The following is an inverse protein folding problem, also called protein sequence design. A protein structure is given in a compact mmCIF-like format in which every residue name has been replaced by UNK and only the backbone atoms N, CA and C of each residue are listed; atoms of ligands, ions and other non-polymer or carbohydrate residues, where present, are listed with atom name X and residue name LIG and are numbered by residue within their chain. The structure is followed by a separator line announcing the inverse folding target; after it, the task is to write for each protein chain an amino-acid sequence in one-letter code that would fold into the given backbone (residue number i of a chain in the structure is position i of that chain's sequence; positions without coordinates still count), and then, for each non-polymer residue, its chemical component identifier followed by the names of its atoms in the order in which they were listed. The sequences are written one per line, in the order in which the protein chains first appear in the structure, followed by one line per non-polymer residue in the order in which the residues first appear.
data_IF_593732332687
#
_entry.id   IF_593732332687
#
_cell.length_a   1.000
_cell.length_b   1.000
_cell.length_c   1.000
_cell.angle_alpha   90.00
_cell.angle_beta   90.00
_cell.angle_gamma   90.00
#
_symmetry.space_group_name_H-M   'P 1'
#
loop_
_entity.id
_entity.type
_entity.pdbx_description
1 polymer ?
#
# COMPACT_ATOMS: atom_id res chain seq x y z
N UNK A 1 -20.81 33.39 -71.51
CA UNK A 1 -20.92 32.45 -70.98
C UNK A 1 -19.91 32.16 -70.06
N UNK A 2 -19.83 31.45 -68.76
CA UNK A 2 -18.89 30.99 -67.22
C UNK A 2 -18.16 30.03 -67.94
N UNK A 3 -16.88 30.41 -67.96
CA UNK A 3 -15.71 29.69 -67.84
C UNK A 3 -15.18 29.31 -66.61
N UNK A 4 -14.92 28.09 -66.15
CA UNK A 4 -14.26 27.24 -64.72
C UNK A 4 -12.79 27.47 -64.96
N UNK A 5 -12.08 27.99 -63.56
CA UNK A 5 -10.64 27.76 -63.93
C UNK A 5 -10.44 26.95 -63.10
N UNK A 6 -9.28 25.95 -62.90
CA UNK A 6 -8.71 24.77 -62.14
C UNK A 6 -8.36 25.77 -60.05
N UNK A 7 -9.14 25.26 -59.23
CA UNK A 7 -8.69 25.61 -57.70
C UNK A 7 -7.53 25.90 -57.47
N UNK A 8 -6.46 24.77 -58.11
CA UNK A 8 -5.10 24.18 -57.66
C UNK A 8 -4.13 25.05 -57.70
N UNK A 9 -3.52 25.96 -56.85
CA UNK A 9 -2.17 26.77 -56.82
C UNK A 9 -1.06 26.45 -57.95
N UNK A 10 -1.06 27.22 -59.18
CA UNK A 10 -0.13 26.88 -60.10
C UNK A 10 -0.49 26.28 -61.27
N UNK A 11 -1.88 25.84 -62.02
CA UNK A 11 -2.52 25.31 -62.42
C UNK A 11 -3.47 26.38 -63.60
N UNK A 12 -2.97 26.80 -65.12
CA UNK A 12 -3.74 27.35 -65.98
C UNK A 12 -4.73 26.91 -66.64
N UNK A 13 -4.93 25.73 -66.36
CA UNK A 13 -5.90 25.07 -67.67
C UNK A 13 -7.46 25.81 -66.77
N UNK A 14 -8.53 26.19 -68.35
CA UNK A 14 -9.17 26.95 -68.32
C UNK A 14 -10.50 25.86 -69.11
N UNK A 15 -11.55 25.62 -68.68
CA UNK A 15 -12.46 25.00 -69.66
C UNK A 15 -13.09 26.38 -71.09
N UNK A 16 -13.13 25.78 -72.27
CA UNK A 16 -14.15 26.69 -73.39
C UNK A 16 -15.78 27.16 -72.52
N UNK A 17 -16.09 28.04 -73.20
CA UNK A 17 -17.39 28.09 -72.88
C UNK A 17 -18.64 27.65 -72.84
N UNK A 18 -18.90 26.88 -71.61
CA UNK A 18 -19.87 26.44 -71.52
C UNK A 18 -21.63 26.75 -71.00
N UNK A 19 -22.74 26.27 -71.52
CA UNK A 19 -23.63 26.91 -70.73
C UNK A 19 -23.81 27.10 -69.17
N UNK A 20 -24.74 27.86 -68.85
CA UNK A 20 -24.78 27.85 -67.24
C UNK A 20 -25.38 27.21 -66.90
N UNK A 21 -26.44 26.22 -67.50
CA UNK A 21 -26.77 25.06 -66.96
C UNK A 21 -25.66 24.14 -66.49
N UNK A 22 -24.69 23.34 -67.53
CA UNK A 22 -23.91 22.81 -67.49
C UNK A 22 -22.63 23.31 -67.10
N UNK A 23 -22.64 24.61 -66.54
CA UNK A 23 -21.33 24.98 -65.88
C UNK A 23 -21.60 24.73 -64.09
N UNK A 24 -22.93 25.08 -63.72
CA UNK A 24 -23.14 24.82 -62.39
C UNK A 24 -23.32 22.91 -62.06
N UNK A 25 -23.32 21.95 -63.25
CA UNK A 25 -23.31 20.75 -62.73
C UNK A 25 -22.20 20.19 -62.79
N UNK A 26 -21.43 20.89 -63.63
CA UNK A 26 -19.79 20.77 -64.12
C UNK A 26 -18.87 21.07 -62.14
N UNK A 27 -19.51 22.04 -61.58
CA UNK A 27 -19.02 23.05 -60.77
C UNK A 27 -19.17 21.83 -59.28
N UNK A 28 -20.18 21.38 -59.41
CA UNK A 28 -20.95 20.47 -58.35
C UNK A 28 -20.61 18.93 -58.30
N UNK A 29 -20.05 18.83 -59.37
CA UNK A 29 -19.19 17.39 -59.95
C UNK A 29 -17.59 17.61 -59.27
N UNK A 30 -17.02 18.67 -59.48
CA UNK A 30 -15.69 18.90 -59.25
C UNK A 30 -15.70 18.91 -57.81
N UNK A 31 -16.71 19.75 -56.58
CA UNK A 31 -17.13 19.69 -55.34
C UNK A 31 -17.17 18.34 -54.47
N UNK A 32 -17.85 17.45 -55.44
CA UNK A 32 -17.85 16.02 -55.12
C UNK A 32 -16.47 14.89 -55.39
N UNK A 33 -16.15 15.48 -56.37
CA UNK A 33 -14.48 14.85 -56.15
C UNK A 33 -13.18 15.39 -55.37
N UNK A 34 -13.51 16.72 -54.87
CA UNK A 34 -12.42 17.27 -54.10
C UNK A 34 -12.48 16.71 -52.44
N UNK A 35 -14.01 16.59 -52.27
CA UNK A 35 -14.56 15.93 -51.30
C UNK A 35 -14.32 14.36 -51.01
N UNK A 36 -14.00 13.79 -52.30
CA UNK A 36 -14.01 12.43 -52.38
C UNK A 36 -12.97 11.30 -52.50
N UNK A 37 -11.91 12.36 -53.05
CA UNK A 37 -10.75 12.28 -53.86
C UNK A 37 -9.62 12.82 -53.06
N UNK A 38 -9.75 13.80 -52.64
CA UNK A 38 -8.72 14.77 -51.80
C UNK A 38 -9.49 15.29 -50.59
N UNK A 39 -9.73 13.66 -49.53
CA UNK A 39 -10.21 14.51 -48.52
C UNK A 39 -8.57 15.57 -47.37
N UNK A 40 -9.74 16.26 -46.82
CA UNK A 40 -8.73 17.13 -46.25
C UNK A 40 -8.38 16.62 -45.35
N UNK A 41 -6.80 16.33 -45.32
CA UNK A 41 -5.66 16.01 -44.48
C UNK A 41 -6.60 15.96 -42.63
N UNK A 42 -6.72 15.21 -42.20
CA UNK A 42 -7.49 15.20 -40.97
C UNK A 42 -6.49 15.48 -40.17
N UNK A 43 -6.35 16.87 -39.47
CA UNK A 43 -5.67 17.46 -38.52
C UNK A 43 -5.90 16.56 -37.76
N UNK A 44 -4.79 16.12 -37.36
CA UNK A 44 -3.89 15.42 -35.93
C UNK A 44 -4.77 15.57 -35.14
N UNK A 45 -6.04 14.30 -34.54
CA UNK A 45 -6.63 14.93 -33.46
C UNK A 45 -5.65 15.03 -32.07
N UNK A 46 -5.54 16.05 -31.86
CA UNK A 46 -4.29 15.91 -30.26
C UNK A 46 -5.90 15.63 -29.11
N UNK A 47 -5.84 14.28 -29.40
CA UNK A 47 -6.62 13.88 -27.93
C UNK A 47 -6.23 14.43 -26.94
N UNK A 48 -6.77 15.52 -26.28
CA UNK A 48 -6.33 16.56 -24.94
C UNK A 48 -6.71 14.88 -24.10
N UNK A 49 -5.55 14.25 -23.52
CA UNK A 49 -5.64 13.42 -22.58
C UNK A 49 -6.44 14.02 -21.47
N UNK A 50 -7.56 13.84 -21.12
CA UNK A 50 -8.58 14.20 -20.28
C UNK A 50 -7.75 14.04 -18.67
N UNK A 51 -6.64 14.98 -18.18
CA UNK A 51 -5.91 14.70 -17.17
C UNK A 51 -6.82 15.68 -16.41
N UNK A 52 -6.76 15.29 -14.71
CA UNK A 52 -6.67 15.88 -13.50
C UNK A 52 -5.84 17.27 -13.34
N UNK A 53 -6.67 18.80 -13.00
CA UNK A 53 -5.31 19.29 -12.86
C UNK A 53 -4.55 19.40 -11.50
N UNK A 54 -3.16 19.48 -11.09
CA UNK A 54 -2.46 18.72 -10.12
C UNK A 54 -2.92 20.32 -9.07
N UNK A 55 -3.16 19.80 -8.02
CA UNK A 55 -3.78 20.76 -6.62
C UNK A 55 -2.84 20.57 -5.67
N UNK A 56 -2.46 22.23 -5.13
CA UNK A 56 -1.72 22.57 -4.58
C UNK A 56 -2.05 23.56 -3.27
N UNK A 57 -1.84 23.55 -1.88
CA UNK A 57 -2.38 24.21 -0.95
C UNK A 57 -1.43 25.33 -0.06
N UNK A 58 -2.00 25.84 0.94
CA UNK A 58 -1.08 26.36 1.80
C UNK A 58 -0.40 25.52 2.97
N UNK A 59 0.62 25.62 3.54
CA UNK A 59 0.85 24.89 4.47
C UNK A 59 1.50 23.16 3.61
N UNK A 60 1.85 22.76 2.37
CA UNK A 60 2.72 22.20 2.36
C UNK A 60 3.58 21.66 2.47
N UNK A 61 4.17 20.28 2.63
CA UNK A 61 5.17 20.10 2.75
C UNK A 61 6.34 20.39 1.62
N UNK A 62 7.68 20.52 1.91
CA UNK A 62 8.65 20.00 0.26
C UNK A 62 8.44 19.05 -0.07
N UNK A 63 7.92 17.91 -0.18
CA UNK A 63 7.70 17.05 -0.66
C UNK A 63 6.40 16.94 -1.46
N UNK A 64 5.42 17.23 -0.81
CA UNK A 64 4.29 17.37 -1.59
C UNK A 64 4.43 18.66 -2.74
N UNK A 65 5.33 19.82 -2.49
CA UNK A 65 5.85 20.96 -3.75
C UNK A 65 6.29 20.28 -4.76
N UNK A 66 7.39 19.28 -4.49
CA UNK A 66 8.55 18.88 -5.17
C UNK A 66 7.46 17.29 -6.01
N UNK A 67 6.09 17.25 -5.74
CA UNK A 67 5.42 16.04 -6.28
C UNK A 67 4.70 17.05 -7.07
N UNK A 68 3.61 18.21 -6.92
CA UNK A 68 3.13 19.09 -7.44
C UNK A 68 3.59 19.52 -8.24
N UNK A 69 5.14 19.86 -8.41
CA UNK A 69 5.98 20.14 -9.57
C UNK A 69 5.93 19.57 -10.76
N UNK A 70 6.13 17.89 -10.56
CA UNK A 70 6.56 17.44 -11.28
C UNK A 70 5.27 16.64 -12.27
N UNK A 71 3.88 16.90 -11.59
CA UNK A 71 3.00 16.84 -11.80
C UNK A 71 2.09 17.83 -12.33
N UNK A 72 2.35 19.19 -12.33
CA UNK A 72 2.26 20.45 -12.66
C UNK A 72 3.26 20.09 -13.92
N UNK A 73 4.48 19.63 -14.63
CA UNK A 73 5.45 19.69 -15.73
C UNK A 73 4.36 18.69 -16.95
N UNK A 74 4.25 17.76 -16.01
CA UNK A 74 3.23 16.32 -17.27
C UNK A 74 1.79 16.98 -17.44
N UNK A 75 0.99 17.85 -16.27
CA UNK A 75 -0.53 18.32 -16.61
C UNK A 75 -0.22 19.23 -17.72
N UNK A 76 0.45 20.42 -17.75
CA UNK A 76 1.11 20.96 -18.85
C UNK A 76 1.39 20.35 -20.32
N UNK A 77 2.25 19.80 -20.52
CA UNK A 77 2.44 18.76 -21.35
C UNK A 77 1.42 17.94 -22.36
N UNK A 78 0.50 16.87 -20.90
CA UNK A 78 -0.64 16.63 -22.25
C UNK A 78 -2.20 17.55 -22.30
N UNK A 79 -1.78 18.40 -21.49
CA UNK A 79 -2.95 19.56 -22.02
C UNK A 79 -2.56 20.52 -23.10
N UNK A 80 -1.57 20.31 -23.27
CA UNK A 80 -1.01 21.84 -24.59
C UNK A 80 -1.13 23.48 -23.93
N UNK A 81 -1.22 23.22 -22.72
CA UNK A 81 -1.37 24.66 -22.26
C UNK A 81 -0.53 25.69 -22.85
N UNK A 82 -0.59 26.69 -23.55
CA UNK A 82 -0.39 27.82 -24.19
C UNK A 82 0.00 28.36 -23.53
N UNK A 83 1.69 29.73 -23.55
CA UNK A 83 1.91 30.62 -22.85
C UNK A 83 1.29 31.55 -22.36
N UNK A 84 0.23 31.86 -22.95
CA UNK A 84 -0.66 33.10 -22.90
C UNK A 84 -1.89 32.75 -21.17
N UNK A 85 -2.18 31.30 -21.12
CA UNK A 85 -3.24 30.95 -20.66
C UNK A 85 -2.24 30.34 -19.47
N UNK A 86 -0.95 29.68 -19.49
CA UNK A 86 -0.36 29.34 -18.58
C UNK A 86 -0.16 29.84 -17.20
N UNK A 87 0.04 30.97 -16.90
CA UNK A 87 -0.16 31.52 -15.62
C UNK A 87 -1.35 31.60 -14.87
N UNK A 88 -2.69 31.70 -15.54
CA UNK A 88 -4.16 31.71 -14.95
C UNK A 88 -4.28 30.07 -14.88
N UNK A 89 -4.09 29.26 -15.77
CA UNK A 89 -4.36 27.63 -15.36
C UNK A 89 -3.23 27.19 -14.24
N UNK A 90 -1.80 27.79 -13.87
CA UNK A 90 -1.23 27.68 -12.64
C UNK A 90 -1.75 28.13 -11.28
N UNK A 91 -2.52 29.34 -11.63
CA UNK A 91 -2.96 30.01 -10.19
C UNK A 91 -4.24 29.24 -10.15
N UNK A 92 -5.57 28.79 -10.84
CA UNK A 92 -6.27 27.81 -10.91
C UNK A 92 -6.04 26.28 -9.67
N UNK A 93 -4.59 25.97 -9.95
CA UNK A 93 -4.16 24.84 -9.62
C UNK A 93 -3.91 25.16 -8.14
N UNK A 94 -3.67 25.99 -7.59
CA UNK A 94 -3.66 26.59 -6.25
C UNK A 94 -4.74 26.91 -5.30
N UNK A 95 -5.06 26.06 -4.31
CA UNK A 95 -6.84 26.05 -3.36
C UNK A 95 -6.96 27.50 -3.04
N UNK A 96 -8.15 27.91 -2.90
CA UNK A 96 -8.60 29.14 -2.61
C UNK A 96 -8.46 29.97 -1.44
N UNK A 97 -7.55 29.81 -0.18
CA UNK A 97 -6.62 30.26 0.56
C UNK A 97 -5.43 31.03 -0.25
N UNK A 98 -4.30 30.04 -0.62
CA UNK A 98 -3.17 30.41 -1.53
C UNK A 98 -3.76 31.12 -2.29
N UNK A 99 -4.56 31.11 -3.37
CA UNK A 99 -5.16 32.13 -4.25
C UNK A 99 -4.82 33.73 -3.92
N UNK A 100 -5.78 33.34 -2.64
CA UNK A 100 -6.17 34.59 -1.71
C UNK A 100 -4.93 35.49 -1.74
N UNK A 101 -4.28 34.66 -0.76
CA UNK A 101 -3.14 34.90 -0.09
C UNK A 101 -1.64 35.67 -1.45
N UNK A 102 -1.74 34.68 -2.49
CA UNK A 102 -1.26 35.06 -3.99
C UNK A 102 -1.94 36.79 -4.51
N UNK A 103 -2.85 36.77 -4.45
CA UNK A 103 -3.43 37.81 -4.85
C UNK A 103 -3.29 38.97 -3.77
N UNK A 104 -2.78 38.95 -2.67
CA UNK A 104 -2.43 40.06 -1.36
C UNK A 104 -1.43 39.93 -1.75
N UNK A 105 -0.32 39.26 -1.67
CA UNK A 105 0.93 38.98 -1.73
C UNK A 105 1.61 40.03 -3.33
N UNK A 106 0.85 39.48 -4.20
CA UNK A 106 1.01 39.78 -6.09
C UNK A 106 0.37 41.09 -6.08
N UNK A 107 0.95 42.53 -6.17
CA UNK A 107 0.28 43.98 -6.46
C UNK A 107 -0.19 44.37 -7.99
N UNK A 108 -0.34 42.69 -8.62
CA UNK A 108 -0.15 43.01 -10.01
C UNK A 108 -1.22 42.02 -10.42
N UNK A 109 -1.27 41.88 -12.28
CA UNK A 109 -2.15 41.04 -12.96
C UNK A 109 -1.06 39.46 -12.60
N UNK A 110 -2.07 38.29 -12.17
CA UNK A 110 -1.67 37.12 -12.67
C UNK A 110 -1.04 36.76 -14.04
N UNK A 111 -2.51 37.16 -14.51
CA UNK A 111 -2.13 36.21 -16.27
C UNK A 111 -1.10 37.34 -17.32
N UNK A 112 0.24 38.52 -16.53
CA UNK A 112 1.13 38.74 -17.20
C UNK A 112 2.50 38.22 -16.69
N UNK A 113 2.58 37.43 -15.79
CA UNK A 113 3.28 37.11 -14.95
C UNK A 113 4.18 36.26 -15.92
N UNK A 114 5.55 35.57 -15.60
CA UNK A 114 6.43 34.35 -16.14
C UNK A 114 6.04 33.41 -15.10
N UNK A 115 6.18 32.10 -15.66
CA UNK A 115 5.75 30.52 -15.11
C UNK A 115 6.74 30.91 -13.66
N UNK A 116 8.20 30.88 -13.55
CA UNK A 116 9.19 30.73 -13.42
C UNK A 116 8.60 31.68 -12.02
N UNK A 117 8.67 33.17 -12.15
CA UNK A 117 8.31 33.94 -10.81
C UNK A 117 7.10 33.89 -10.52
N UNK A 118 6.24 33.21 -11.41
CA UNK A 118 4.60 32.58 -9.81
C UNK A 118 4.76 31.60 -9.36
N UNK A 119 5.79 30.41 -10.20
CA UNK A 119 5.84 29.14 -9.06
C UNK A 119 7.08 29.50 -8.08
N UNK A 120 7.61 30.82 -8.09
CA UNK A 120 8.42 30.77 -7.09
C UNK A 120 7.48 31.56 -5.79
N UNK A 121 7.23 33.03 -6.13
CA UNK A 121 5.61 33.29 -5.43
C UNK A 121 5.19 32.14 -4.59
N UNK A 122 3.99 31.24 -5.63
CA UNK A 122 3.28 30.14 -4.84
C UNK A 122 4.31 29.31 -3.78
N UNK A 123 5.67 29.29 -4.61
CA UNK A 123 6.64 28.25 -3.15
C UNK A 123 6.65 28.97 -2.12
N UNK A 124 6.80 30.51 -2.38
CA UNK A 124 7.23 31.21 -0.57
C UNK A 124 5.98 30.83 0.25
N UNK A 125 4.85 31.21 -0.85
CA UNK A 125 3.40 31.12 0.51
C UNK A 125 2.97 29.78 0.52
N UNK A 126 3.41 28.40 0.18
CA UNK A 126 2.85 27.38 -0.20
C UNK A 126 3.49 26.39 0.59
N UNK A 127 4.79 26.27 0.54
CA UNK A 127 6.06 25.59 1.28
C UNK A 127 6.00 26.11 2.74
N UNK A 128 5.76 25.19 3.56
CA UNK A 128 6.27 25.32 5.10
C UNK A 128 7.85 25.03 5.32
N UNK A 129 8.54 25.60 5.40
CA UNK A 129 10.01 25.49 5.06
C UNK A 129 10.31 24.61 6.68
N UNK A 130 10.66 23.41 6.86
CA UNK A 130 10.99 22.68 7.67
C UNK A 130 12.37 22.47 7.51
N UNK A 131 13.02 22.90 9.10
CA UNK A 131 14.36 22.30 9.32
C UNK A 131 14.76 21.32 8.58
N UNK A 132 15.78 20.98 7.95
CA UNK A 132 16.63 19.56 7.09
C UNK A 132 16.54 18.62 8.84
N UNK A 133 17.07 19.12 9.96
CA UNK A 133 16.91 18.27 10.98
C UNK A 133 15.39 17.83 11.81
N UNK A 134 14.45 18.44 11.78
CA UNK A 134 13.03 17.91 11.46
C UNK A 134 13.03 16.77 10.54
N UNK A 135 13.48 17.16 9.27
CA UNK A 135 12.86 16.15 8.70
C UNK A 135 13.70 14.53 8.40
N UNK A 136 15.39 14.85 8.94
CA UNK A 136 16.28 13.64 9.49
C UNK A 136 15.34 12.76 10.89
N UNK A 137 14.96 13.77 11.61
CA UNK A 137 14.39 13.18 12.90
C UNK A 137 12.83 12.29 12.36
N UNK A 138 12.13 12.50 11.29
CA UNK A 138 11.13 12.31 10.74
C UNK A 138 11.37 10.98 10.29
N UNK A 139 12.25 11.19 9.37
CA UNK A 139 13.18 9.16 9.00
C UNK A 139 13.33 9.25 9.90
N UNK A 140 14.16 9.37 10.88
CA UNK A 140 14.16 8.23 11.85
C UNK A 140 13.39 7.55 12.55
N UNK A 141 12.30 8.14 12.92
CA UNK A 141 10.88 7.86 13.40
C UNK A 141 9.98 6.84 12.58
N UNK A 142 10.88 6.70 11.14
CA UNK A 142 9.75 6.14 9.99
C UNK A 142 9.85 4.80 10.46
N UNK A 143 8.44 3.81 10.38
CA UNK A 143 8.13 2.29 10.46
C UNK A 143 7.18 1.81 9.81
N UNK A 144 7.54 0.27 9.52
CA UNK A 144 6.37 -0.04 8.43
C UNK A 144 5.37 0.10 9.05
N UNK A 145 4.51 0.74 7.79
CA UNK A 145 2.93 0.17 8.58
C UNK A 145 2.37 -1.06 8.63
N UNK A 146 1.55 -1.52 9.42
CA UNK A 146 0.67 -2.87 9.72
C UNK A 146 0.51 -3.48 8.34
N UNK A 147 0.62 -4.59 7.86
CA UNK A 147 0.23 -4.78 6.66
C UNK A 147 1.03 -4.18 4.94
N UNK A 148 1.73 -3.07 5.22
CA UNK A 148 2.50 -2.33 3.72
C UNK A 148 3.25 -3.58 3.42
N UNK A 149 3.89 -3.90 2.18
CA UNK A 149 5.04 -4.69 2.08
C UNK A 149 6.20 -3.50 2.55
N UNK A 150 7.71 -4.44 2.34
CA UNK A 150 8.99 -3.57 2.38
C UNK A 150 9.27 -2.59 1.47
N UNK A 151 8.59 -3.05 -0.02
CA UNK A 151 9.28 -2.12 -1.66
C UNK A 151 8.26 -0.71 -0.88
N UNK A 152 6.58 -0.72 -0.67
CA UNK A 152 6.14 0.46 -0.59
C UNK A 152 6.96 1.60 0.80
N UNK A 153 7.13 0.77 2.31
CA UNK A 153 8.05 1.26 3.11
C UNK A 153 9.10 1.70 2.39
N UNK A 154 10.34 1.16 1.63
CA UNK A 154 11.23 2.12 1.08
C UNK A 154 10.62 2.62 -0.15
N UNK A 155 9.80 2.50 -0.25
CA UNK A 155 9.16 3.94 -1.55
C UNK A 155 9.57 5.33 -0.52
N UNK A 156 8.56 5.10 0.56
CA UNK A 156 8.12 6.58 1.44
C UNK A 156 9.88 6.61 2.57
N UNK A 157 10.14 5.78 2.69
CA UNK A 157 11.86 6.15 3.04
C UNK A 157 12.64 6.89 2.22
N UNK A 158 12.47 6.73 0.66
CA UNK A 158 13.30 7.49 -0.30
C UNK A 158 12.45 8.73 -0.36
N UNK A 159 11.13 8.73 -0.29
CA UNK A 159 10.27 10.11 -0.52
C UNK A 159 11.14 10.87 0.60
N UNK A 160 11.08 10.95 2.06
CA UNK A 160 11.61 11.47 3.11
C UNK A 160 12.68 11.53 3.23
N UNK A 161 13.79 11.00 2.87
CA UNK A 161 15.21 11.14 2.33
C UNK A 161 15.37 12.55 1.47
N UNK A 162 14.95 12.38 0.29
CA UNK A 162 15.09 13.62 -0.81
C UNK A 162 15.09 14.90 0.16
N UNK A 163 14.75 14.87 1.08
CA UNK A 163 14.36 16.17 2.40
C UNK A 163 15.84 16.22 3.11
N UNK A 164 16.33 15.92 3.32
CA UNK A 164 17.28 15.20 3.90
C UNK A 164 18.71 15.75 3.82
N UNK A 165 18.62 16.30 2.79
CA UNK A 165 20.04 16.64 2.15
C UNK A 165 21.30 16.01 2.54
N UNK A 166 21.31 14.38 2.41
CA UNK A 166 22.52 13.53 2.51
C UNK A 166 23.33 13.89 1.09
N UNK A 167 23.63 14.76 1.11
CA UNK A 167 24.96 15.00 -0.12
C UNK A 167 26.20 15.61 0.87
N UNK A 168 27.03 14.89 0.30
CA UNK A 168 28.49 15.89 0.97
C UNK A 168 29.50 16.40 0.16
N UNK A 169 30.11 17.08 0.74
CA UNK A 169 31.39 18.26 -0.73
C UNK A 169 32.43 17.15 0.46
N UNK A 170 33.87 17.21 -0.76
CA UNK A 170 35.10 16.71 -0.11
C UNK A 170 35.32 18.28 0.50
N UNK A 171 36.12 17.83 1.46
CA UNK A 171 37.02 19.17 2.22
C UNK A 171 38.39 19.32 1.96
N UNK A 172 38.65 18.46 1.11
CA UNK A 172 40.35 18.39 0.33
C UNK A 172 40.83 19.79 -0.32
N UNK A 173 41.47 20.03 -0.41
CA UNK A 173 42.21 21.97 -1.39
C UNK A 173 41.90 21.08 -2.93
N UNK A 174 40.96 21.98 -3.73
CA UNK A 174 41.04 21.81 -4.90
C UNK A 174 40.21 20.21 -5.07
N UNK A 175 39.26 20.23 -4.02
CA UNK A 175 37.83 18.43 -4.30
C UNK A 175 36.83 19.31 -4.40
N UNK A 176 36.41 18.95 -5.73
CA UNK A 176 34.78 19.51 -6.14
C UNK A 176 33.69 18.53 -5.60
N UNK A 177 34.59 17.02 -5.06
CA UNK A 177 33.55 16.21 -5.47
C UNK A 177 32.06 16.32 -4.42
N UNK A 178 31.04 15.98 -5.17
CA UNK A 178 30.30 15.40 -4.09
C UNK A 178 29.55 14.00 -3.88
N UNK A 179 29.61 13.66 -2.66
CA UNK A 179 29.16 12.14 -2.39
C UNK A 179 27.40 12.53 -1.93
N UNK A 180 26.83 11.41 -2.33
CA UNK A 180 25.85 11.09 -1.53
C UNK A 180 25.77 9.74 -0.89
N UNK A 181 25.09 9.82 0.01
CA UNK A 181 25.46 8.82 1.17
C UNK A 181 23.47 8.21 1.63
N UNK A 182 22.64 8.94 0.85
CA UNK A 182 21.28 8.80 1.44
C UNK A 182 21.16 7.41 1.26
N UNK A 183 21.39 6.52 0.25
CA UNK A 183 21.15 4.71 0.89
C UNK A 183 21.73 3.98 1.40
N UNK A 184 22.97 4.31 2.36
CA UNK A 184 23.11 3.94 3.51
C UNK A 184 22.20 4.10 4.62
N UNK A 185 22.15 5.71 4.73
CA UNK A 185 20.88 6.03 5.86
C UNK A 185 19.54 5.33 5.94
N UNK A 186 19.00 5.46 4.54
CA UNK A 186 17.94 4.58 4.08
C UNK A 186 18.19 3.16 4.33
N UNK A 187 19.11 2.24 4.41
CA UNK A 187 19.20 0.89 4.71
C UNK A 187 19.08 0.83 5.86
N UNK A 188 19.59 1.90 6.38
CA UNK A 188 19.82 1.85 8.63
C UNK A 188 18.42 2.00 9.27
N UNK A 189 17.49 2.94 8.02
CA UNK A 189 16.17 3.74 8.24
C UNK A 189 15.30 1.98 8.24
N UNK A 190 15.85 1.31 7.28
CA UNK A 190 15.04 0.36 6.69
C UNK A 190 15.16 -1.09 7.92
N UNK A 191 16.19 -0.76 7.78
CA UNK A 191 16.60 -2.38 9.25
C UNK A 191 16.07 -2.03 9.99
N UNK A 192 16.08 -0.62 10.71
CA UNK A 192 15.59 -0.47 12.28
C UNK A 192 13.92 0.01 11.76
N UNK A 193 12.88 -0.23 11.14
CA UNK A 193 12.00 0.26 10.94
C UNK A 193 11.43 -0.86 10.78
N UNK A 194 11.50 -2.27 10.45
CA UNK A 194 10.93 -3.20 9.88
C UNK A 194 9.57 -3.68 11.35
N UNK A 195 8.55 -3.88 10.63
CA UNK A 195 7.64 -4.14 11.69
C UNK A 195 7.67 -5.60 11.90
N UNK A 196 8.10 -6.52 11.42
CA UNK A 196 8.47 -8.18 11.45
C UNK A 196 9.62 -8.10 12.74
N UNK A 197 9.59 -8.71 13.90
CA UNK A 197 10.86 -8.91 14.17
C UNK A 197 11.60 -10.39 14.39
N UNK A 198 10.98 -11.37 13.49
CA UNK A 198 11.58 -12.27 12.72
C UNK A 198 12.20 -12.37 11.68
N UNK A 199 11.70 -11.33 10.73
CA UNK A 199 12.70 -11.43 9.72
C UNK A 199 13.51 -10.14 9.74
N UNK A 200 13.87 -9.63 11.19
CA UNK A 200 14.80 -8.73 11.52
C UNK A 200 15.72 -9.96 12.40
N UNK A 201 15.01 -10.17 12.89
CA UNK A 201 16.49 -11.45 13.46
C UNK A 201 17.20 -12.29 12.39
N UNK A 202 16.25 -12.32 11.15
CA UNK A 202 16.78 -13.82 10.47
C UNK A 202 17.86 -12.50 9.38
N UNK A 203 17.71 -11.18 9.62
CA UNK A 203 18.46 -10.10 8.89
C UNK A 203 19.68 -10.16 9.54
N UNK A 204 19.25 -10.00 10.83
CA UNK A 204 20.71 -9.71 11.75
C UNK A 204 21.58 -10.84 12.36
N UNK A 205 20.90 -12.24 12.02
CA UNK A 205 21.95 -13.56 11.93
C UNK A 205 21.73 -14.11 10.35
N UNK A 206 22.12 -12.88 9.84
CA UNK A 206 22.95 -13.71 7.91
C UNK A 206 24.34 -13.88 8.12
N UNK A 207 25.18 -14.09 7.64
CA UNK A 207 26.63 -14.23 7.22
C UNK A 207 27.04 -13.05 6.20
N UNK A 208 26.23 -12.27 5.83
CA UNK A 208 26.05 -11.65 4.55
C UNK A 208 25.73 -10.21 5.46
N UNK A 209 27.19 -9.60 6.16
CA UNK A 209 26.52 -8.01 6.95
C UNK A 209 26.88 -6.87 6.20
N UNK A 210 27.44 -7.28 4.89
CA UNK A 210 27.80 -6.02 3.69
C UNK A 210 26.43 -5.44 2.90
N UNK A 211 25.45 -5.96 3.16
CA UNK A 211 24.45 -6.27 1.54
C UNK A 211 24.53 -4.66 1.84
N UNK A 212 23.96 -4.50 -0.21
CA UNK A 212 23.97 -2.88 -0.73
C UNK A 212 21.91 -2.85 -0.09
N UNK A 213 21.58 -1.93 -0.66
CA UNK A 213 20.28 -1.45 0.04
C UNK A 213 19.30 -2.62 -1.14
N UNK A 214 19.32 -2.25 -1.91
CA UNK A 214 18.68 -3.45 -2.93
C UNK A 214 18.78 -4.51 -2.44
N UNK A 215 20.25 -4.97 -2.36
CA UNK A 215 20.12 -6.79 -1.72
C UNK A 215 19.02 -7.01 -0.08
N UNK A 216 19.40 -5.51 0.58
CA UNK A 216 18.09 -6.04 1.68
C UNK A 216 17.19 -6.36 1.19
N UNK A 217 16.84 -4.83 0.59
CA UNK A 217 14.94 -4.80 0.62
C UNK A 217 14.83 -6.14 -0.68
N UNK A 218 15.62 -7.24 -1.45
CA UNK A 218 15.28 -7.88 -1.85
C UNK A 218 15.18 -9.33 -1.12
N UNK A 219 16.07 -9.46 -0.02
CA UNK A 219 15.89 -10.55 0.99
C UNK A 219 14.84 -10.37 2.12
N UNK A 220 14.43 -9.42 2.40
CA UNK A 220 13.58 -9.22 3.39
C UNK A 220 12.21 -9.19 2.28
N UNK A 221 11.89 -9.08 0.99
CA UNK A 221 10.78 -9.51 0.03
C UNK A 221 10.62 -10.91 -0.06
N UNK A 222 11.64 -11.49 0.48
CA UNK A 222 11.69 -12.97 -0.03
C UNK A 222 10.93 -13.49 1.25
N UNK A 223 11.70 -12.91 2.21
CA UNK A 223 10.88 -13.17 3.93
C UNK A 223 9.76 -13.10 3.82
N UNK A 224 9.12 -12.17 3.31
CA UNK A 224 7.56 -11.14 3.72
C UNK A 224 7.05 -11.94 2.74
N UNK A 225 7.19 -12.57 1.54
CA UNK A 225 6.60 -13.55 0.22
C UNK A 225 6.61 -15.02 1.25
N UNK A 226 7.82 -15.74 1.26
CA UNK A 226 7.98 -17.06 1.82
C UNK A 226 6.47 -16.95 2.97
N UNK A 227 6.36 -15.63 4.24
CA UNK A 227 5.78 -15.66 5.11
C UNK A 227 3.92 -16.17 4.71
N UNK A 228 3.62 -15.00 3.39
CA UNK A 228 2.45 -14.88 3.00
C UNK A 228 2.36 -16.34 2.16
N UNK A 229 3.15 -16.91 1.51
CA UNK A 229 2.86 -18.09 1.04
C UNK A 229 2.82 -19.41 2.12
N UNK A 230 3.37 -19.37 2.82
CA UNK A 230 2.82 -20.37 3.86
C UNK A 230 2.21 -20.18 4.36
N UNK A 231 1.37 -18.99 5.01
CA UNK A 231 0.00 -18.71 5.19
C UNK A 231 -0.79 -18.99 4.69
N UNK A 232 -0.28 -19.06 3.09
CA UNK A 232 -1.89 -19.37 2.23
C UNK A 232 -1.84 -21.25 2.03
N UNK A 233 -0.15 -21.42 1.95
CA UNK A 233 -0.42 -23.11 1.55
C UNK A 233 -1.24 -23.84 3.42
N UNK A 234 -1.13 -23.08 4.21
CA UNK A 234 -2.17 -23.52 5.47
C UNK A 234 -0.17 -24.01 6.16
N UNK A 235 -1.07 -24.59 7.36
CA UNK A 235 -0.15 -24.93 8.52
C UNK A 235 -0.30 -26.87 7.80
N UNK A 236 0.42 -27.31 6.29
CA UNK A 236 0.82 -28.52 5.97
C UNK A 236 1.53 -29.25 6.49
N UNK A 237 1.85 -29.25 7.19
CA UNK A 237 2.86 -29.74 8.47
C UNK A 237 2.30 -30.76 9.33
N UNK A 238 0.69 -30.88 8.98
CA UNK A 238 0.28 -31.97 10.24
C UNK A 238 -0.36 -32.71 9.00
N UNK A 239 -0.02 -33.49 7.73
CA UNK A 239 -0.19 -34.09 7.17
C UNK A 239 0.81 -35.50 6.70
N UNK A 240 1.04 -36.20 7.84
CA UNK A 240 1.65 -37.64 7.25
C UNK A 240 2.05 -37.95 8.73
N UNK A 241 1.05 -38.50 9.68
CA UNK A 241 0.92 -40.07 10.52
C UNK A 241 -0.49 -39.90 10.86
N UNK A 242 -0.55 -41.48 10.77
CA UNK A 242 -2.16 -42.13 10.18
C UNK A 242 -2.87 -42.13 11.60
N UNK A 243 -4.12 -41.83 11.16
CA UNK A 243 -5.66 -42.46 11.57
C UNK A 243 -5.76 -42.87 13.28
N UNK A 244 -6.45 -41.49 13.72
CA UNK A 244 -7.91 -41.90 14.34
C UNK A 244 -8.57 -40.85 14.47
N UNK A 245 -9.94 -41.43 13.96
CA UNK A 245 -11.17 -40.04 14.01
C UNK A 245 -11.53 -39.85 15.41
N UNK A 246 -11.64 -38.94 15.93
CA UNK A 246 -12.45 -38.26 16.77
C UNK A 246 -12.94 -36.48 16.94
N UNK A 247 -14.15 -36.11 16.41
CA UNK A 247 -14.69 -35.17 16.65
C UNK A 247 -14.36 -34.74 17.63
N UNK A 248 -14.07 -33.37 17.70
CA UNK A 248 -14.19 -32.46 19.06
C UNK A 248 -15.29 -31.71 19.07
N UNK A 249 -16.40 -32.50 19.26
CA UNK A 249 -17.54 -32.10 20.07
C UNK A 249 -17.35 -30.80 20.63
N UNK A 250 -18.03 -29.58 20.95
CA UNK A 250 -17.80 -28.52 21.77
C UNK A 250 -17.61 -28.91 23.63
N UNK A 251 -16.67 -28.59 24.27
CA UNK A 251 -16.70 -29.23 25.69
C UNK A 251 -17.51 -28.53 26.42
N UNK A 252 -18.78 -29.52 26.82
CA UNK A 252 -19.76 -29.11 27.94
C UNK A 252 -18.78 -28.56 29.22
N UNK A 253 -19.39 -27.26 29.44
CA UNK A 253 -19.03 -26.53 30.75
C UNK A 253 -19.39 -27.91 31.75
N UNK A 254 -18.81 -28.28 32.64
CA UNK A 254 -19.01 -28.68 33.93
C UNK A 254 -18.65 -29.92 34.24
N UNK A 255 -17.76 -30.93 33.00
CA UNK A 255 -16.69 -31.96 33.93
C UNK A 255 -16.46 -32.59 34.46
N UNK A 256 -16.86 -32.89 35.54
CA UNK A 256 -15.96 -33.39 37.06
C UNK A 256 -15.21 -34.78 36.66
N UNK A 257 -14.13 -34.92 37.90
CA UNK A 257 -13.38 -35.92 37.99
C UNK A 257 -14.10 -36.87 38.78
N UNK A 258 -14.99 -37.85 38.04
CA UNK A 258 -15.86 -38.76 38.75
C UNK A 258 -15.03 -40.27 39.37
N UNK A 259 -15.31 -40.37 40.02
CA UNK A 259 -14.71 -41.71 40.72
C UNK A 259 -12.67 -41.40 41.09
N UNK A 260 -12.42 -40.37 41.09
CA UNK A 260 -10.88 -40.04 41.42
C UNK A 260 -10.53 -39.06 42.44
N UNK A 261 -10.38 -38.07 42.51
CA UNK A 261 -10.36 -36.67 42.64
C UNK A 261 -11.68 -36.12 43.09
N UNK A 262 -12.25 -36.02 42.78
CA UNK A 262 -13.85 -35.99 42.68
C UNK A 262 -14.01 -34.34 42.18
N UNK A 263 -12.88 -33.28 42.19
CA UNK A 263 -12.76 -32.10 41.31
C UNK A 263 -12.49 -31.90 39.96
N UNK A 264 -12.60 -30.62 39.20
CA UNK A 264 -12.76 -30.34 38.13
C UNK A 264 -12.20 -30.97 36.98
N UNK A 265 -12.71 -31.35 35.84
CA UNK A 265 -11.89 -32.37 34.83
C UNK A 265 -10.46 -31.86 34.35
N UNK A 266 -9.42 -33.12 34.36
CA UNK A 266 -8.32 -33.07 33.87
C UNK A 266 -8.28 -33.16 32.38
N UNK A 267 -8.84 -32.89 31.62
CA UNK A 267 -8.87 -32.86 29.96
C UNK A 267 -10.75 -33.37 29.67
N UNK A 268 -10.33 -34.65 28.60
CA UNK A 268 -11.49 -34.73 27.86
C UNK A 268 -11.85 -36.22 28.97
N UNK A 269 -13.01 -36.27 29.22
CA UNK A 269 -13.09 -37.52 30.07
C UNK A 269 -12.34 -38.35 31.03
N UNK A 270 -11.60 -37.12 31.80
CA UNK A 270 -10.80 -37.70 32.60
C UNK A 270 -9.33 -38.78 32.24
N UNK A 271 -8.97 -39.06 30.80
CA UNK A 271 -8.21 -39.30 30.53
C UNK A 271 -6.71 -39.50 31.45
N UNK A 272 -6.23 -41.49 31.38
CA UNK A 272 -5.28 -41.31 32.24
C UNK A 272 -3.93 -40.77 32.37
N UNK A 273 -3.68 -40.10 31.18
CA UNK A 273 -2.57 -39.77 30.67
C UNK A 273 -2.41 -38.42 31.33
N UNK A 274 -3.42 -37.50 31.28
CA UNK A 274 -4.06 -36.44 31.90
C UNK A 274 -4.12 -36.52 33.10
N UNK A 275 -4.87 -37.40 33.92
CA UNK A 275 -4.81 -37.98 35.44
C UNK A 275 -3.63 -38.10 36.12
N UNK A 276 -2.20 -39.12 35.23
CA UNK A 276 -1.30 -39.08 35.65
C UNK A 276 -0.31 -37.64 35.83
N UNK A 277 -0.55 -36.46 34.93
CA UNK A 277 -0.13 -34.97 35.08
C UNK A 277 -0.59 -34.00 36.35
N UNK A 278 -1.81 -34.37 35.96
CA UNK A 278 -2.96 -32.87 37.03
C UNK A 278 -3.58 -33.33 37.89
N UNK A 279 -3.76 -34.59 38.11
CA UNK A 279 -4.60 -35.40 39.50
C UNK A 279 -3.93 -35.68 40.26
N UNK A 280 -4.16 -34.51 41.60
CA UNK A 280 -3.31 -34.69 42.86
C UNK A 280 -4.13 -36.32 43.45
N UNK A 281 -5.13 -36.67 43.11
CA UNK A 281 -5.35 -37.97 43.75
C UNK A 281 -4.39 -38.87 42.66
N UNK A 282 -4.03 -38.63 41.89
CA UNK A 282 -3.15 -39.64 41.27
C UNK A 282 -2.38 -41.13 42.02
N UNK A 283 -1.52 -40.39 43.11
CA UNK A 283 -0.40 -41.13 43.92
C UNK A 283 -1.14 -41.38 45.09
N UNK A 284 -2.25 -41.36 45.35
CA UNK A 284 -2.78 -42.10 46.62
C UNK A 284 -2.96 -42.61 46.63
N UNK A 285 -2.71 -43.93 47.60
CA UNK A 285 -2.77 -45.28 48.16
C UNK A 285 -4.59 -45.33 48.76
N UNK A 286 -5.35 -45.54 48.06
CA UNK A 286 -6.89 -45.68 48.97
C UNK A 286 -6.58 -46.62 49.73
N UNK A 287 -7.24 -46.31 51.29
CA UNK A 287 -7.05 -47.39 52.39
C UNK A 287 -8.07 -47.89 52.38
N UNK A 288 -8.46 -48.27 51.83
CA UNK A 288 -10.14 -49.08 51.48
C UNK A 288 -9.46 -50.68 50.66
N UNK A 289 -9.13 -50.46 49.62
CA UNK A 289 -8.60 -51.00 48.26
C UNK A 289 -7.17 -51.39 48.06
N UNK A 290 -6.50 -50.71 49.02
CA UNK A 290 -5.23 -50.43 48.36
C UNK A 290 -4.35 -50.25 47.38
N UNK A 291 -5.21 -49.63 46.09
CA UNK A 291 -4.91 -49.48 45.18
C UNK A 291 -4.77 -47.92 44.81
N UNK A 292 -3.84 -47.54 43.97
CA UNK A 292 -3.30 -46.44 43.83
C UNK A 292 -4.47 -45.30 42.79
N UNK A 293 -4.83 -43.81 42.80
CA UNK A 293 -4.71 -43.58 41.94
C UNK A 293 -6.90 -42.64 42.81
N UNK A 294 -7.01 -42.69 43.74
CA UNK A 294 -8.05 -41.86 43.63
C UNK A 294 -8.06 -41.73 45.51
N UNK A 295 -9.04 -40.86 45.91
CA UNK A 295 -9.11 -40.43 47.24
C UNK A 295 -10.28 -41.72 47.89
N UNK A 296 -9.97 -41.92 48.96
CA UNK A 296 -10.58 -42.97 50.09
C UNK A 296 -12.16 -42.71 50.27
N UNK A 297 -12.72 -41.40 49.91
CA UNK A 297 -13.52 -41.32 49.61
C UNK A 297 -14.35 -41.32 48.57
N UNK A 298 -13.60 -41.71 47.48
CA UNK A 298 -14.20 -41.37 45.65
C UNK A 298 -14.52 -43.20 45.59
N UNK A 299 -13.90 -44.16 46.25
CA UNK A 299 -13.69 -45.88 46.12
C UNK A 299 -14.70 -46.42 45.61
N UNK A 300 -14.77 -47.14 44.66
CA UNK A 300 -16.29 -48.17 44.09
C UNK A 300 -16.25 -49.47 44.84
N UNK A 301 -14.83 -49.51 45.44
CA UNK A 301 -15.09 -50.88 45.99
C UNK A 301 -15.32 -51.40 47.23
N UNK A 302 -15.90 -49.79 48.03
CA UNK A 302 -16.26 -50.06 49.24
C UNK A 302 -18.03 -50.03 49.12
N UNK A 303 -18.14 -51.49 50.28
CA UNK A 303 -19.64 -51.80 50.36
C UNK A 303 -20.35 -50.29 50.76
N UNK A 304 -20.32 -49.48 52.12
CA UNK A 304 -20.68 -48.85 51.90
C UNK A 304 -20.96 -47.56 51.66
N UNK A 305 -20.29 -47.19 50.10
CA UNK A 305 -20.50 -46.12 49.65
C UNK A 305 -21.47 -46.28 48.11
N UNK A 306 -21.21 -47.98 47.95
CA UNK A 306 -21.87 -47.82 46.42
C UNK A 306 -23.69 -47.76 46.42
N UNK A 307 -23.95 -47.91 48.02
CA UNK A 307 -25.71 -47.28 47.87
C UNK A 307 -25.86 -46.13 47.30
N UNK A 308 -25.34 -44.54 47.71
CA UNK A 308 -25.37 -43.57 47.03
C UNK A 308 -25.29 -43.00 45.77
N UNK A 309 -24.96 -43.92 44.73
CA UNK A 309 -23.76 -44.08 43.71
C UNK A 309 -25.74 -43.79 42.63
N UNK A 310 -26.58 -44.84 43.49
CA UNK A 310 -27.50 -45.47 42.50
C UNK A 310 -28.45 -44.52 42.44
N UNK A 311 -28.67 -43.62 43.65
CA UNK A 311 -30.07 -42.54 43.80
C UNK A 311 -30.30 -41.30 43.88
N UNK A 312 -28.60 -41.01 43.05
CA UNK A 312 -28.54 -39.50 42.64
C UNK A 312 -29.11 -39.75 41.04
N UNK A 313 -28.52 -40.98 40.44
CA UNK A 313 -28.81 -40.83 38.52
C UNK A 313 -30.31 -41.12 38.24
N UNK A 314 -31.11 -41.29 39.97
CA UNK A 314 -32.87 -41.65 39.11
C UNK A 314 -33.34 -40.38 39.52
N UNK A 315 -33.14 -39.18 40.60
CA UNK A 315 -33.26 -37.90 40.64
C UNK A 315 -33.34 -36.78 39.53
N UNK A 316 -31.70 -36.94 38.65
CA UNK A 316 -31.54 -35.73 37.65
C UNK A 316 -32.24 -36.06 36.36
N UNK A 317 -32.61 -37.50 36.08
CA UNK A 317 -33.41 -37.87 34.84
C UNK A 317 -34.76 -37.51 34.61
N UNK A 318 -35.70 -36.77 35.98
CA UNK A 318 -36.57 -36.28 36.13
C UNK A 318 -37.33 -35.28 36.46
N UNK A 319 -36.33 -33.98 35.44
CA UNK A 319 -36.50 -32.65 35.76
C UNK A 319 -36.02 -32.28 34.29
N UNK A 320 -35.98 -32.79 33.64
CA UNK A 320 -36.08 -31.94 32.09
C UNK A 320 -36.94 -32.99 31.50
#
# INVERSE_FOLDING_TARGET
MPVLQCPIDGCNWKSQDLDEAFAAALTTALQIHDRTVHPPLAQPSTHKLKLDPPSIATGCDPDQWSAFTRQWKMYKTGMAITDNVLPTALFYCCDTNLRTDIMRDLQGDVASMLETDLLKAIKRLAVKEESTLVQRIKLNRMTQSPGSNIRTFLASLRGQASLCQYKATCKELGCNHIFDYSDEIIKDNLVRGIADPEIMSDLLGDSKTDRTLEETVSFIAQKEQGKVTRSAVGDSASAMSATCNTQKRPQAAGAKCWRACGGPAHGQRNDRKARSRYCEAWTFTCAKCTVKGHYTKSCSKCTTCGVLATVMHLLESASR
#
